data_IF_669106292705
#
_entry.id   IF_669106292705
#
_cell.length_a   1.000
_cell.length_b   1.000
_cell.length_c   1.000
_cell.angle_alpha   90.00
_cell.angle_beta   90.00
_cell.angle_gamma   90.00
#
_symmetry.space_group_name_H-M   'P 1'
#
loop_
_entity.id
_entity.type
_entity.pdbx_description
1 polymer ?
#
# COMPACT_ATOMS: atom_id res chain seq x y z
N UNK A 1 9.58 6.88 30.66
CA UNK A 1 9.26 7.93 30.06
C UNK A 1 10.45 8.96 30.65
N UNK A 2 11.31 9.27 30.18
CA UNK A 2 12.27 10.66 29.79
C UNK A 2 12.08 11.36 29.95
N UNK A 3 11.84 12.46 30.44
CA UNK A 3 11.22 13.95 30.31
C UNK A 3 12.36 15.01 29.99
N UNK A 4 13.57 14.94 30.77
CA UNK A 4 15.06 15.66 30.36
C UNK A 4 15.86 14.84 30.75
N UNK A 5 17.22 15.27 29.90
CA UNK A 5 18.53 14.52 30.33
C UNK A 5 18.81 15.13 31.07
N UNK A 6 19.84 14.82 32.09
CA UNK A 6 19.97 15.32 33.56
C UNK A 6 21.50 15.72 32.71
N UNK A 7 21.58 17.09 32.78
CA UNK A 7 22.57 17.48 31.99
C UNK A 7 24.32 17.25 32.41
N UNK A 8 24.59 17.37 33.55
CA UNK A 8 26.29 17.19 34.40
C UNK A 8 26.62 15.14 34.41
N UNK A 9 25.29 14.61 34.19
CA UNK A 9 25.35 13.29 34.18
C UNK A 9 26.20 12.87 32.16
N UNK A 10 25.34 13.38 31.99
CA UNK A 10 25.47 13.15 30.64
C UNK A 10 27.15 13.03 29.42
N UNK A 11 27.60 14.42 30.54
CA UNK A 11 29.07 14.61 30.11
C UNK A 11 30.30 13.64 30.52
N UNK A 12 29.65 13.05 31.86
CA UNK A 12 30.59 12.33 32.68
C UNK A 12 30.98 11.25 31.90
N UNK A 13 30.22 10.43 31.10
CA UNK A 13 30.17 9.17 30.14
C UNK A 13 30.85 9.13 28.82
N UNK A 14 32.05 9.71 29.42
CA UNK A 14 33.24 9.83 28.24
C UNK A 14 33.70 8.77 27.20
N UNK A 15 33.58 7.24 27.74
CA UNK A 15 32.94 6.03 27.78
C UNK A 15 32.42 5.46 26.73
N UNK A 16 31.04 6.65 26.43
CA UNK A 16 29.61 6.09 26.04
C UNK A 16 29.71 5.67 24.40
N UNK A 17 29.51 5.11 23.65
CA UNK A 17 30.03 4.73 22.69
C UNK A 17 28.41 4.63 21.45
N UNK A 18 27.18 4.28 22.49
CA UNK A 18 26.10 4.67 22.04
C UNK A 18 24.98 5.11 22.62
N UNK A 19 24.63 6.37 22.51
CA UNK A 19 23.22 6.83 23.09
C UNK A 19 21.99 6.16 22.12
N UNK A 20 20.99 5.90 23.30
CA UNK A 20 19.85 5.62 22.77
C UNK A 20 18.60 6.01 23.59
N UNK A 21 18.02 7.19 22.83
CA UNK A 21 16.79 8.09 23.36
C UNK A 21 15.36 8.22 22.98
N UNK A 22 15.15 7.23 21.60
CA UNK A 22 14.42 6.74 21.27
C UNK A 22 13.17 6.38 22.14
N UNK A 23 11.62 6.50 21.52
CA UNK A 23 10.47 7.08 22.42
C UNK A 23 10.53 7.43 23.82
N UNK A 24 11.13 8.21 24.04
CA UNK A 24 11.35 9.66 25.16
C UNK A 24 10.17 10.49 24.94
N UNK A 25 9.92 11.65 25.75
CA UNK A 25 9.44 12.91 25.86
C UNK A 25 10.32 13.98 25.95
N UNK A 26 11.68 13.87 25.94
CA UNK A 26 13.01 15.02 25.59
C UNK A 26 12.47 16.21 24.66
N UNK A 27 12.49 17.20 25.06
CA UNK A 27 12.52 18.66 24.32
C UNK A 27 13.42 19.01 23.46
N UNK A 28 14.61 18.71 24.24
CA UNK A 28 15.97 19.14 23.66
C UNK A 28 17.03 18.19 24.38
N UNK A 29 18.32 18.61 23.49
CA UNK A 29 19.48 17.71 24.81
C UNK A 29 20.52 18.57 25.33
N UNK A 30 20.83 18.52 25.99
CA UNK A 30 21.43 19.24 26.76
C UNK A 30 22.85 19.76 26.22
N UNK A 31 23.98 20.83 26.56
CA UNK A 31 24.65 21.38 25.80
C UNK A 31 26.29 20.77 26.34
N UNK A 32 25.79 19.78 27.73
CA UNK A 32 26.47 18.91 28.05
C UNK A 32 26.93 17.64 27.07
N UNK A 33 26.25 17.54 26.24
CA UNK A 33 26.21 16.29 25.39
C UNK A 33 28.34 16.09 24.59
N UNK A 34 28.45 17.37 24.35
CA UNK A 34 30.37 17.24 24.42
C UNK A 34 30.86 16.09 24.83
N UNK A 35 30.32 16.20 26.39
CA UNK A 35 31.33 15.28 27.23
C UNK A 35 31.53 14.12 26.64
N UNK A 36 30.57 13.24 26.02
CA UNK A 36 30.45 11.99 24.95
C UNK A 36 31.61 11.70 24.01
N UNK A 37 32.77 12.03 24.19
CA UNK A 37 33.69 12.27 23.26
C UNK A 37 33.96 10.67 22.58
N UNK A 38 33.57 9.84 23.11
CA UNK A 38 33.42 8.44 22.68
C UNK A 38 32.30 7.76 22.09
N UNK A 39 31.32 8.83 21.74
CA UNK A 39 30.06 8.48 21.32
C UNK A 39 30.10 8.38 19.50
N UNK A 40 29.55 6.98 19.20
CA UNK A 40 29.63 6.50 17.58
C UNK A 40 28.35 6.47 17.16
N UNK A 41 27.17 6.56 17.84
CA UNK A 41 26.06 5.69 17.37
C UNK A 41 24.87 6.87 18.67
N UNK A 42 24.22 7.91 17.87
CA UNK A 42 23.07 8.84 18.35
C UNK A 42 21.83 8.06 17.80
N UNK A 43 20.96 7.45 18.50
CA UNK A 43 19.73 7.46 17.95
C UNK A 43 18.57 8.28 18.91
N UNK A 44 18.19 9.22 18.05
CA UNK A 44 17.09 9.85 19.37
C UNK A 44 15.70 10.42 18.20
N UNK A 45 14.72 8.77 18.55
CA UNK A 45 13.68 9.09 17.93
C UNK A 45 12.12 9.84 18.64
N UNK A 46 11.99 10.62 18.68
CA UNK A 46 11.08 11.19 19.68
C UNK A 46 9.94 12.58 19.62
N UNK A 47 8.56 12.16 19.22
CA UNK A 47 7.98 13.28 18.99
C UNK A 47 7.67 14.22 19.17
N UNK A 48 8.60 14.74 20.75
CA UNK A 48 8.88 16.39 20.49
C UNK A 48 9.90 16.99 21.16
N UNK A 49 11.05 16.50 20.19
CA UNK A 49 12.26 16.92 20.38
C UNK A 49 12.57 18.22 19.00
N UNK A 50 12.29 19.25 20.11
CA UNK A 50 11.91 20.29 19.11
C UNK A 50 13.83 21.09 19.10
N UNK A 51 14.63 20.74 19.95
CA UNK A 51 16.18 21.72 19.62
C UNK A 51 17.31 20.58 19.65
N UNK A 52 18.31 21.34 18.94
CA UNK A 52 19.85 20.20 18.90
C UNK A 52 20.78 21.85 19.49
N UNK A 53 21.49 20.88 20.54
CA UNK A 53 22.40 21.78 20.95
C UNK A 53 23.62 21.98 19.99
N UNK A 54 24.75 23.50 19.94
CA UNK A 54 25.46 23.16 19.14
C UNK A 54 26.67 22.35 19.26
N UNK A 55 27.16 22.43 20.38
CA UNK A 55 27.84 21.29 21.94
C UNK A 55 27.77 19.77 20.55
N UNK A 56 26.49 19.37 19.94
CA UNK A 56 26.49 18.24 19.36
C UNK A 56 27.94 18.30 18.03
N UNK A 57 27.76 19.49 17.50
CA UNK A 57 28.76 19.36 16.60
C UNK A 57 30.35 19.15 16.94
N UNK A 58 30.69 19.19 18.11
CA UNK A 58 32.24 18.49 18.75
C UNK A 58 31.70 17.15 18.76
N UNK A 59 30.48 16.30 18.44
CA UNK A 59 30.73 14.60 18.32
C UNK A 59 30.88 14.52 16.23
N UNK A 60 30.83 15.53 15.78
CA UNK A 60 31.04 15.32 14.54
C UNK A 60 31.97 14.02 13.71
N UNK A 61 33.06 14.59 14.19
CA UNK A 61 34.44 13.66 14.24
C UNK A 61 34.75 11.92 14.76
N UNK A 62 33.50 12.24 15.75
CA UNK A 62 33.17 10.77 16.73
C UNK A 62 32.23 9.68 16.11
N UNK A 63 30.87 10.34 15.86
CA UNK A 63 29.51 10.49 15.47
C UNK A 63 30.10 9.04 13.92
N UNK A 64 29.48 8.16 13.90
CA UNK A 64 29.31 7.31 12.58
C UNK A 64 27.99 7.14 12.27
N UNK A 65 26.84 7.05 13.02
CA UNK A 65 25.80 7.05 12.92
C UNK A 65 24.51 8.15 13.98
N UNK A 66 23.84 8.74 13.47
CA UNK A 66 22.73 9.75 13.97
C UNK A 66 21.47 9.65 13.14
N UNK A 67 20.59 9.11 14.03
CA UNK A 67 19.03 8.93 13.89
C UNK A 67 18.34 9.80 14.84
N UNK A 68 17.56 11.03 13.50
CA UNK A 68 16.61 11.65 14.32
C UNK A 68 15.63 11.67 13.22
N UNK A 69 15.04 10.45 13.39
CA UNK A 69 13.72 10.03 11.95
C UNK A 69 12.91 10.21 13.50
N UNK A 70 11.26 10.87 12.98
CA UNK A 70 10.65 10.86 13.99
C UNK A 70 10.72 11.84 15.22
N UNK A 71 11.14 12.87 14.79
CA UNK A 71 11.59 14.35 15.47
C UNK A 71 10.24 15.08 14.77
N UNK A 72 9.73 16.02 15.76
CA UNK A 72 8.76 17.19 15.63
C UNK A 72 9.28 17.35 14.28
N UNK A 73 8.38 18.08 13.63
CA UNK A 73 7.81 18.93 12.33
C UNK A 73 9.05 20.59 12.43
N UNK A 74 9.39 21.00 13.33
CA UNK A 74 9.50 21.83 13.48
C UNK A 74 10.88 21.77 14.65
N UNK A 75 11.92 20.96 14.53
CA UNK A 75 13.37 20.91 14.97
C UNK A 75 13.86 22.30 14.43
N UNK A 76 14.38 22.85 15.73
CA UNK A 76 14.79 23.70 15.21
C UNK A 76 16.23 23.59 15.51
N UNK A 77 17.14 24.07 14.91
CA UNK A 77 18.58 24.66 15.17
C UNK A 77 18.93 25.96 16.14
N UNK A 78 18.94 25.89 17.40
CA UNK A 78 19.14 27.45 17.95
C UNK A 78 20.90 27.31 16.92
N UNK A 79 21.05 28.68 16.74
CA UNK A 79 21.57 29.67 16.14
C UNK A 79 22.00 30.94 16.94
N UNK A 80 22.44 30.27 18.06
CA UNK A 80 22.89 31.83 18.98
C UNK A 80 23.48 32.69 18.82
N UNK A 81 22.88 33.59 19.25
CA UNK A 81 23.06 35.07 18.21
C UNK A 81 24.91 35.69 18.33
N UNK A 82 25.65 34.41 18.88
CA UNK A 82 26.57 34.60 18.57
C UNK A 82 27.26 33.86 17.34
N UNK A 83 26.58 34.28 16.06
CA UNK A 83 26.28 34.03 14.65
C UNK A 83 28.20 34.07 14.07
N UNK A 84 29.35 34.07 14.40
CA UNK A 84 30.54 34.32 13.71
C UNK A 84 31.51 33.42 14.50
N UNK A 85 31.61 32.11 15.82
CA UNK A 85 32.87 31.19 15.99
C UNK A 85 32.80 30.57 15.60
N UNK A 86 31.62 29.19 14.45
CA UNK A 86 32.06 27.90 14.19
C UNK A 86 30.71 27.80 12.55
N UNK A 87 31.17 28.31 11.84
CA UNK A 87 30.19 27.77 10.98
C UNK A 87 30.41 26.25 10.50
N UNK A 88 31.44 25.44 10.28
CA UNK A 88 30.95 24.24 9.94
C UNK A 88 30.45 23.79 11.42
N UNK A 89 30.55 23.54 12.19
CA UNK A 89 29.11 23.14 13.33
C UNK A 89 28.11 23.80 13.17
N UNK A 90 27.86 24.93 12.50
CA UNK A 90 26.46 25.44 12.26
C UNK A 90 25.88 24.62 11.52
N UNK A 91 26.77 24.54 10.41
CA UNK A 91 26.35 24.01 9.08
C UNK A 91 26.40 22.39 8.82
N UNK A 92 27.15 21.60 9.91
CA UNK A 92 26.85 20.45 10.17
C UNK A 92 25.56 20.13 10.66
N UNK A 93 25.37 20.77 11.60
CA UNK A 93 23.79 20.66 12.22
C UNK A 93 22.49 21.04 11.50
N UNK A 94 22.61 21.98 11.10
CA UNK A 94 22.11 22.45 9.82
C UNK A 94 21.48 21.00 8.38
N UNK A 95 22.58 20.38 8.37
CA UNK A 95 22.95 19.46 7.37
C UNK A 95 22.04 18.19 7.63
N UNK A 96 22.07 18.03 9.31
CA UNK A 96 20.98 16.95 10.11
C UNK A 96 19.82 17.02 9.67
N UNK A 97 19.41 18.15 9.80
CA UNK A 97 17.94 18.47 9.79
C UNK A 97 17.59 18.22 7.70
N UNK A 98 18.49 18.70 6.85
CA UNK A 98 18.44 18.18 5.73
C UNK A 98 17.96 17.33 5.04
N UNK A 99 18.77 16.31 6.13
CA UNK A 99 18.67 14.42 5.52
C UNK A 99 17.13 14.21 5.89
N UNK A 100 17.01 14.98 7.05
CA UNK A 100 15.17 14.59 7.01
C UNK A 100 14.64 14.87 5.75
N UNK A 101 14.37 16.19 5.52
CA UNK A 101 13.75 17.03 4.45
C UNK A 101 13.83 16.10 2.91
N UNK A 102 14.92 15.39 2.55
CA UNK A 102 15.32 14.41 1.30
C UNK A 102 14.41 13.08 1.96
N UNK A 103 14.58 12.95 2.69
CA UNK A 103 13.47 11.95 3.63
C UNK A 103 11.79 11.75 2.68
N UNK A 104 11.42 13.17 3.47
CA UNK A 104 10.23 13.93 3.29
C UNK A 104 9.65 13.69 2.10
N UNK A 105 10.53 14.43 1.18
CA UNK A 105 10.39 14.85 -0.10
C UNK A 105 10.84 13.27 -1.11
N UNK A 106 11.60 12.43 -0.98
CA UNK A 106 11.45 11.11 -1.42
C UNK A 106 10.38 10.15 -1.32
N UNK A 107 9.21 10.44 0.23
CA UNK A 107 8.32 10.01 0.15
C UNK A 107 7.07 10.66 -0.50
N UNK A 108 7.01 11.87 -0.20
CA UNK A 108 6.21 12.50 -1.73
C UNK A 108 6.19 12.63 -2.74
N UNK A 109 6.84 12.21 -3.20
CA UNK A 109 7.58 11.61 -4.85
C UNK A 109 6.98 10.35 -5.03
N UNK A 110 7.15 9.67 -4.02
CA UNK A 110 6.23 7.68 -4.20
C UNK A 110 5.08 8.27 -4.23
N UNK A 111 4.53 8.68 -3.26
CA UNK A 111 3.30 9.06 -2.87
C UNK A 111 2.44 9.92 -4.39
N UNK A 112 2.81 10.22 -4.87
CA UNK A 112 2.33 11.12 -6.30
C UNK A 112 2.88 9.71 -7.51
N UNK A 113 3.41 9.16 -6.89
CA UNK A 113 3.87 7.80 -8.21
C UNK A 113 2.77 6.90 -8.08
N UNK A 114 2.22 6.57 -6.74
CA UNK A 114 1.44 5.69 -6.23
C UNK A 114 -0.16 6.23 -6.31
N UNK A 115 -0.22 7.42 -6.56
CA UNK A 115 -1.37 7.71 -6.92
C UNK A 115 -1.62 7.91 -8.26
N UNK A 116 -0.91 8.25 -9.43
CA UNK A 116 -0.77 8.25 -10.03
C UNK A 116 -1.02 6.87 -11.01
N UNK A 117 -0.51 5.53 -10.38
CA UNK A 117 -0.67 4.00 -10.90
C UNK A 117 -2.28 3.93 -10.41
N UNK A 118 -2.80 4.35 -9.07
CA UNK A 118 -4.46 3.72 -9.07
C UNK A 118 -4.90 4.35 -9.99
N UNK A 119 -5.12 6.02 -10.48
CA UNK A 119 -5.69 6.25 -11.58
C UNK A 119 -5.59 5.61 -12.68
N UNK A 120 -4.48 4.95 -12.86
CA UNK A 120 -4.34 3.65 -14.21
C UNK A 120 -5.19 2.82 -14.07
N UNK A 121 -5.10 1.96 -12.98
CA UNK A 121 -5.67 0.59 -12.91
C UNK A 121 -6.89 1.10 -12.37
N UNK A 122 -7.51 2.22 -11.64
CA UNK A 122 -9.14 2.19 -12.45
C UNK A 122 -9.50 2.67 -13.56
N UNK A 123 -8.75 3.30 -14.73
CA UNK A 123 -9.07 3.02 -16.13
C UNK A 123 -9.31 1.74 -16.34
N UNK A 124 -8.03 0.78 -16.45
CA UNK A 124 -7.85 -0.66 -16.63
C UNK A 124 -9.27 -1.44 -16.22
N UNK A 125 -9.70 -1.01 -15.48
CA UNK A 125 -10.77 -1.60 -14.29
C UNK A 125 -12.25 -1.62 -15.30
N UNK A 126 -12.14 -0.29 -15.58
CA UNK A 126 -13.60 0.40 -16.56
C UNK A 126 -13.82 0.03 -18.10
N UNK A 127 -12.27 -0.31 -18.46
CA UNK A 127 -12.81 -1.44 -19.72
C UNK A 127 -12.54 -2.38 -19.46
N UNK A 128 -11.83 -3.20 -18.50
CA UNK A 128 -12.83 -4.71 -18.22
C UNK A 128 -13.82 -4.87 -17.98
N UNK A 129 -14.78 -4.24 -16.82
CA UNK A 129 -16.10 -3.98 -16.76
C UNK A 129 -16.79 -3.79 -18.59
N UNK A 130 -16.27 -2.84 -19.30
CA UNK A 130 -16.80 -2.82 -20.11
C UNK A 130 -16.71 -4.07 -21.04
N UNK A 131 -15.80 -5.03 -21.19
CA UNK A 131 -15.70 -6.06 -21.72
C UNK A 131 -16.56 -7.29 -21.09
N UNK A 132 -16.83 -7.56 -19.90
CA UNK A 132 -17.36 -8.30 -19.14
C UNK A 132 -19.11 -8.40 -20.04
N UNK A 133 -19.46 -7.13 -19.65
CA UNK A 133 -20.76 -6.48 -20.13
C UNK A 133 -21.29 -6.82 -21.76
N UNK A 134 -19.73 -6.75 -22.39
CA UNK A 134 -19.83 -7.22 -23.86
C UNK A 134 -19.95 -8.96 -24.03
N UNK A 135 -19.39 -9.92 -23.28
CA UNK A 135 -19.40 -10.69 -23.11
C UNK A 135 -20.49 -11.69 -22.58
N UNK A 136 -21.56 -11.01 -21.84
CA UNK A 136 -22.60 -11.35 -20.87
C UNK A 136 -23.68 -11.25 -21.87
N UNK A 137 -23.73 -9.72 -22.53
CA UNK A 137 -24.45 -9.61 -24.09
C UNK A 137 -24.36 -11.48 -25.03
N UNK A 138 -23.25 -11.32 -25.05
CA UNK A 138 -22.81 -12.57 -26.03
C UNK A 138 -23.66 -14.09 -25.76
N UNK A 139 -23.03 -14.35 -24.22
CA UNK A 139 -23.71 -15.56 -23.52
C UNK A 139 -25.06 -15.44 -23.69
N UNK A 140 -25.94 -14.55 -23.42
CA UNK A 140 -27.03 -13.93 -23.67
C UNK A 140 -28.09 -14.65 -24.84
N UNK A 141 -27.08 -14.10 -25.86
CA UNK A 141 -27.97 -14.09 -26.91
C UNK A 141 -27.48 -15.79 -27.12
N UNK A 142 -26.61 -16.59 -27.21
CA UNK A 142 -26.15 -18.14 -27.68
C UNK A 142 -27.21 -18.85 -26.87
N UNK A 143 -27.10 -18.44 -25.39
CA UNK A 143 -28.68 -18.86 -24.73
C UNK A 143 -29.55 -19.12 -25.36
N UNK A 144 -29.80 -17.84 -25.85
CA UNK A 144 -31.32 -17.63 -26.99
C UNK A 144 -31.48 -18.78 -27.97
N UNK A 145 -30.28 -18.76 -29.03
CA UNK A 145 -30.18 -19.48 -30.13
C UNK A 145 -30.30 -21.07 -29.51
N UNK A 146 -29.50 -21.38 -28.71
CA UNK A 146 -29.57 -22.75 -28.27
C UNK A 146 -31.31 -22.61 -27.48
N UNK A 147 -32.10 -22.17 -27.05
CA UNK A 147 -33.50 -22.25 -26.30
C UNK A 147 -34.54 -22.20 -27.80
N UNK A 148 -33.85 -21.53 -28.84
CA UNK A 148 -35.07 -22.07 -30.31
C UNK A 148 -34.68 -23.06 -30.92
N UNK A 149 -33.01 -23.60 -31.00
CA UNK A 149 -32.68 -25.25 -30.92
C UNK A 149 -33.79 -25.87 -30.37
N UNK A 150 -33.61 -26.09 -29.07
CA UNK A 150 -34.27 -27.03 -28.28
C UNK A 150 -35.76 -26.80 -28.67
N UNK A 151 -36.47 -25.72 -28.81
CA UNK A 151 -37.98 -25.95 -28.99
C UNK A 151 -38.22 -26.41 -30.51
N UNK A 152 -37.12 -26.34 -31.39
CA UNK A 152 -37.27 -26.85 -32.84
C UNK A 152 -37.20 -28.54 -32.34
N UNK A 153 -36.33 -29.22 -31.98
CA UNK A 153 -36.20 -30.40 -31.45
C UNK A 153 -37.00 -31.30 -31.04
N UNK A 154 -37.91 -30.58 -29.86
CA UNK A 154 -38.84 -30.76 -29.41
C UNK A 154 -40.15 -31.20 -30.31
N UNK A 155 -40.64 -29.78 -31.24
CA UNK A 155 -41.43 -30.26 -32.08
C UNK A 155 -41.52 -30.76 -32.75
N UNK A 156 -40.32 -31.18 -33.56
CA UNK A 156 -39.68 -32.55 -34.51
C UNK A 156 -39.86 -33.94 -33.65
N UNK A 157 -39.76 -34.39 -32.49
CA UNK A 157 -39.97 -35.19 -31.76
C UNK A 157 -41.31 -35.42 -31.52
N UNK A 158 -42.12 -34.76 -31.41
CA UNK A 158 -43.57 -34.71 -31.13
C UNK A 158 -44.39 -34.82 -32.63
N UNK A 159 -43.74 -34.66 -33.81
CA UNK A 159 -44.12 -34.91 -34.91
C UNK A 159 -44.05 -36.17 -35.06
N UNK A 160 -42.60 -36.69 -34.56
CA UNK A 160 -42.54 -38.04 -35.38
C UNK A 160 -43.29 -39.09 -34.39
N UNK A 161 -43.20 -38.86 -33.23
CA UNK A 161 -44.51 -39.58 -32.03
C UNK A 161 -45.87 -39.13 -32.85
N UNK A 162 -46.34 -38.56 -33.11
CA UNK A 162 -47.52 -38.49 -34.16
C UNK A 162 -47.91 -39.53 -35.37
N UNK A 163 -46.82 -39.55 -36.19
CA UNK A 163 -46.62 -40.10 -36.98
C UNK A 163 -46.50 -41.89 -37.11
N UNK A 164 -45.69 -42.21 -35.76
CA UNK A 164 -45.63 -43.47 -35.69
C UNK A 164 -47.20 -44.25 -35.28
N UNK A 165 -48.02 -42.96 -34.10
CA UNK A 165 -49.14 -43.01 -33.72
C UNK A 165 -49.95 -43.30 -34.80
N UNK A 166 -50.01 -42.70 -36.07
CA UNK A 166 -50.85 -42.64 -37.01
C UNK A 166 -50.65 -44.15 -37.63
N UNK A 167 -49.51 -44.54 -37.77
CA UNK A 167 -49.10 -45.70 -39.04
C UNK A 167 -49.45 -46.80 -37.72
N UNK A 168 -49.41 -46.92 -35.85
CA UNK A 168 -49.66 -48.14 -35.70
C UNK A 168 -51.06 -48.02 -35.44
N UNK A 169 -52.20 -46.72 -35.46
CA UNK A 169 -53.77 -46.97 -35.54
C UNK A 169 -53.90 -47.45 -36.90
N UNK A 170 -53.24 -46.94 -38.18
CA UNK A 170 -53.42 -47.54 -39.27
C UNK A 170 -53.48 -49.10 -39.65
N UNK A 171 -53.00 -49.69 -38.91
CA UNK A 171 -52.13 -51.06 -39.03
C UNK A 171 -53.46 -51.79 -37.52
N UNK A 172 -53.92 -51.24 -36.81
CA UNK A 172 -54.85 -52.03 -35.46
C UNK A 172 -56.05 -51.68 -36.83
N UNK A 173 -56.80 -51.08 -37.17
CA UNK A 173 -57.55 -50.75 -38.21
C UNK A 173 -57.76 -51.58 -39.32
N UNK A 174 -56.44 -51.82 -40.06
CA UNK A 174 -56.11 -52.97 -41.32
C UNK A 174 -56.37 -54.50 -40.60
N UNK A 175 -55.96 -54.57 -39.71
CA UNK A 175 -56.26 -55.54 -38.93
C UNK A 175 -57.69 -56.45 -38.50
N UNK A 176 -58.44 -55.11 -37.92
CA UNK A 176 -60.08 -55.56 -37.85
C UNK A 176 -60.65 -55.44 -38.77
N UNK A 177 -60.28 -54.66 -40.04
CA UNK A 177 -61.35 -54.91 -41.22
C UNK A 177 -61.07 -56.77 -41.80
N UNK A 178 -59.93 -57.09 -41.80
CA UNK A 178 -59.12 -58.41 -42.16
C UNK A 178 -59.78 -59.36 -41.31
N UNK A 179 -60.20 -59.36 -39.87
CA UNK A 179 -60.61 -59.96 -38.98
C UNK A 179 -62.37 -60.20 -39.25
N UNK A 180 -63.11 -59.02 -40.08
CA UNK A 180 -64.29 -58.98 -40.12
C UNK A 180 -64.89 -59.07 -41.79
N UNK A 181 -63.86 -59.59 -42.54
CA UNK A 181 -63.96 -60.24 -44.04
C UNK A 181 -64.67 -61.95 -43.65
N UNK A 182 -65.61 -62.83 -44.04
CA UNK A 182 -65.58 -64.00 -44.18
C UNK A 182 -65.04 -64.14 -45.33
N UNK A 183 -64.50 -65.69 -45.26
CA UNK A 183 -63.81 -66.42 -46.35
C UNK A 183 -65.34 -66.96 -46.95
#
# INVERSE_FOLDING_TARGET
MVTNLPPFQVALVNSLQQLILSENILTSLPQEIEGCSSLQKLLVQNYDLSWLPLSLAKLKDTLSEIDLSNNNEQLAVTIPTEVHRDIDSTMWIISLQSQKLECIDGLKHEFKTLQHDIVGYEFDLLQLEEQVAMLEQKKLNVENDLDQVRHFLTARECKRHVQCWMEQKWEEIKLACASKMPV
#
